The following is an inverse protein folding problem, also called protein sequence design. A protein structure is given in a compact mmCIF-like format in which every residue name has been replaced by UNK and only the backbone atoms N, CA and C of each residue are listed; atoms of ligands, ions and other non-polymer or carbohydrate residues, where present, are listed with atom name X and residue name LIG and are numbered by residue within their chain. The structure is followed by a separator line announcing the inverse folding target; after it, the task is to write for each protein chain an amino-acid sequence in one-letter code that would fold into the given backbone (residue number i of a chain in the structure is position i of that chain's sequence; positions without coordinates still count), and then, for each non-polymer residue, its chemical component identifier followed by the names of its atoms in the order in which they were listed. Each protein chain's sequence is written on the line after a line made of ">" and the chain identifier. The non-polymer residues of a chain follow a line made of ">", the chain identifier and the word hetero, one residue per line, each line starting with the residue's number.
data_IF_960675709584
#
_entry.id   IF_960675709584
#
_cell.length_a   1.000
_cell.length_b   1.000
_cell.length_c   1.000
_cell.angle_alpha   90.00
_cell.angle_beta   90.00
_cell.angle_gamma   90.00
#
_symmetry.space_group_name_H-M   'P 1'
#
loop_
_entity.id
_entity.type
_entity.pdbx_description
1 polymer ?
#
# COMPACT_ATOMS: atom_id res chain seq x y z
N UNK A 1 17.33 7.86 6.24
CA UNK A 1 17.72 9.14 6.63
C UNK A 1 16.08 9.81 6.52
N UNK A 2 15.84 10.23 7.88
CA UNK A 2 14.67 11.01 8.07
C UNK A 2 14.46 12.75 7.31
N UNK A 3 13.12 12.37 6.99
CA UNK A 3 12.61 13.68 6.27
C UNK A 3 12.77 14.49 7.41
N UNK A 4 13.27 16.09 7.29
CA UNK A 4 13.27 17.34 8.31
C UNK A 4 13.08 18.44 8.07
N UNK A 5 13.09 19.55 9.10
CA UNK A 5 12.40 20.40 8.37
C UNK A 5 13.25 21.63 9.32
N UNK A 6 13.61 22.75 8.15
CA UNK A 6 14.41 24.08 9.28
C UNK A 6 14.17 24.11 10.64
N UNK A 7 13.04 24.19 10.97
CA UNK A 7 12.86 24.36 12.44
C UNK A 7 12.49 23.56 13.56
N UNK A 8 12.32 22.14 12.53
CA UNK A 8 13.17 20.85 13.49
C UNK A 8 14.26 21.25 13.84
N UNK A 9 15.66 21.38 12.89
CA UNK A 9 16.45 21.36 12.95
C UNK A 9 17.03 22.73 13.51
N UNK A 10 16.09 23.82 13.38
CA UNK A 10 16.41 24.71 14.89
C UNK A 10 16.52 24.82 16.10
N UNK A 11 15.31 23.90 16.46
CA UNK A 11 14.11 23.27 17.80
C UNK A 11 15.14 21.84 18.67
N UNK A 12 15.43 21.44 17.35
CA UNK A 12 16.55 20.34 18.07
C UNK A 12 18.22 20.21 17.98
N UNK A 13 18.77 21.12 17.55
CA UNK A 13 19.89 20.79 17.56
C UNK A 13 20.43 22.38 17.83
N UNK A 14 21.44 22.55 18.98
CA UNK A 14 21.95 23.89 19.17
C UNK A 14 23.46 24.07 18.46
N UNK A 15 24.07 22.63 18.07
CA UNK A 15 25.11 22.88 17.01
C UNK A 15 25.13 23.73 16.22
N UNK A 16 26.41 24.92 15.89
CA UNK A 16 26.23 24.88 14.85
C UNK A 16 27.00 24.22 13.42
N UNK A 17 25.69 24.59 12.27
CA UNK A 17 25.81 23.53 11.64
C UNK A 17 27.05 23.78 9.99
N UNK A 18 27.10 22.49 9.20
CA UNK A 18 28.49 22.42 8.36
C UNK A 18 27.80 22.49 7.09
N UNK A 19 27.69 22.66 6.06
CA UNK A 19 26.74 22.58 4.97
C UNK A 19 28.03 21.40 4.17
N UNK A 20 27.31 20.37 3.69
CA UNK A 20 27.81 19.74 2.94
C UNK A 20 27.96 19.57 1.37
N UNK A 21 28.13 20.28 0.94
CA UNK A 21 28.29 20.33 -0.79
C UNK A 21 27.65 22.11 -1.10
N UNK A 22 28.65 22.46 -2.03
CA UNK A 22 28.58 23.80 -2.37
C UNK A 22 27.37 24.08 -3.26
N UNK A 23 26.42 23.28 -3.73
CA UNK A 23 25.44 23.64 -5.10
C UNK A 23 24.45 25.20 -4.36
N UNK A 24 23.80 24.71 -5.69
CA UNK A 24 22.16 25.65 -4.81
C UNK A 24 21.28 25.66 -3.89
N UNK A 25 21.45 24.11 -3.55
CA UNK A 25 20.95 23.44 -1.80
C UNK A 25 21.14 24.03 -1.28
N UNK A 26 23.06 24.18 -1.21
CA UNK A 26 23.46 24.93 -0.24
C UNK A 26 23.17 26.58 0.07
N UNK A 27 23.47 26.80 -1.25
CA UNK A 27 22.50 28.31 -1.09
C UNK A 27 21.26 28.61 -0.53
N UNK A 28 20.43 28.04 -0.44
CA UNK A 28 19.10 27.94 -0.39
C UNK A 28 18.65 27.43 1.43
N UNK A 29 19.58 26.53 1.47
CA UNK A 29 19.91 26.29 3.27
C UNK A 29 20.88 27.16 3.95
N UNK A 30 21.82 27.48 3.61
CA UNK A 30 22.01 29.11 4.05
C UNK A 30 21.63 29.87 4.28
N UNK A 31 20.45 30.72 3.54
CA UNK A 31 19.62 31.81 3.46
C UNK A 31 18.89 31.31 4.51
N UNK A 32 18.03 29.85 4.66
CA UNK A 32 17.18 29.79 5.45
C UNK A 32 17.55 28.81 6.97
N UNK A 33 18.83 28.85 7.17
CA UNK A 33 19.75 28.64 8.80
C UNK A 33 20.37 29.97 9.12
N UNK A 34 20.43 30.94 8.08
CA UNK A 34 20.95 32.12 8.41
C UNK A 34 22.36 32.02 8.59
N UNK A 35 23.32 33.18 8.10
CA UNK A 35 24.71 33.34 8.71
C UNK A 35 25.69 32.87 9.34
N UNK A 36 25.26 33.28 10.38
CA UNK A 36 25.63 33.05 12.46
C UNK A 36 25.26 31.65 12.37
N UNK A 37 24.25 30.60 11.99
CA UNK A 37 23.98 29.37 12.27
C UNK A 37 25.10 28.40 11.58
N UNK A 38 26.19 28.58 10.72
CA UNK A 38 26.41 27.95 9.82
C UNK A 38 28.01 28.05 9.98
N UNK A 39 28.63 27.19 10.37
CA UNK A 39 30.03 27.49 10.78
C UNK A 39 31.24 27.40 9.77
N UNK A 40 30.84 26.55 7.92
CA UNK A 40 31.84 26.41 7.33
C UNK A 40 31.17 25.53 6.60
N UNK A 41 31.33 25.64 5.43
CA UNK A 41 31.29 24.89 3.96
C UNK A 41 32.28 23.50 3.72
N UNK A 42 31.51 22.54 3.48
CA UNK A 42 32.48 21.17 2.77
C UNK A 42 32.27 20.81 1.61
N UNK A 43 33.00 20.24 0.94
CA UNK A 43 32.62 19.28 -0.30
C UNK A 43 33.52 18.76 -0.72
N UNK A 44 33.83 17.55 -1.73
CA UNK A 44 34.58 16.44 -2.03
C UNK A 44 35.69 17.26 -3.15
N UNK A 45 34.86 18.03 -4.05
CA UNK A 45 35.70 18.88 -4.96
C UNK A 45 36.70 19.24 -4.76
N UNK A 46 38.31 18.86 -5.04
CA UNK A 46 39.33 19.90 -4.53
C UNK A 46 39.30 20.79 -5.70
N UNK A 47 38.47 21.40 -6.61
CA UNK A 47 38.17 22.41 -7.00
C UNK A 47 37.53 23.36 -6.07
N UNK A 48 36.56 23.05 -5.86
CA UNK A 48 35.59 23.80 -4.94
C UNK A 48 36.50 24.39 -3.08
N UNK A 49 37.52 23.16 -2.54
CA UNK A 49 37.63 23.80 -1.89
C UNK A 49 38.73 24.58 -1.91
N UNK A 50 39.18 24.89 -3.28
CA UNK A 50 40.27 25.91 -3.63
C UNK A 50 39.05 27.60 -3.63
N UNK A 51 37.81 27.35 -3.98
CA UNK A 51 36.87 28.67 -3.50
C UNK A 51 36.15 29.01 -2.27
N UNK A 52 35.68 30.38 -2.47
CA UNK A 52 34.58 30.16 -1.66
C UNK A 52 33.12 30.28 -1.61
N UNK A 53 32.33 29.75 -0.68
CA UNK A 53 31.01 29.98 -1.11
C UNK A 53 30.45 31.19 -0.30
N UNK A 54 29.83 31.84 -1.23
CA UNK A 54 29.07 33.02 -0.06
C UNK A 54 30.05 33.70 0.48
N UNK A 55 31.42 34.05 0.45
CA UNK A 55 32.09 34.51 1.50
C UNK A 55 32.69 33.33 2.44
N UNK A 56 31.96 31.97 2.74
CA UNK A 56 32.98 31.42 3.47
C UNK A 56 34.10 30.36 2.88
N UNK A 57 34.48 29.67 3.51
CA UNK A 57 35.86 28.46 2.99
C UNK A 57 35.00 27.15 2.96
N UNK A 58 35.48 26.82 1.60
CA UNK A 58 34.66 25.31 1.33
C UNK A 58 36.27 24.26 2.25
N UNK A 59 35.95 23.28 2.93
CA UNK A 59 37.08 22.67 3.76
C UNK A 59 36.95 20.92 3.02
N UNK A 60 37.96 20.59 3.22
CA UNK A 60 37.18 19.19 3.05
C UNK A 60 36.55 18.18 4.23
N UNK A 61 36.12 17.57 3.73
CA UNK A 61 35.24 16.55 4.79
C UNK A 61 35.65 16.05 5.98
N UNK A 62 37.08 15.88 5.74
CA UNK A 62 37.83 15.39 6.78
C UNK A 62 38.07 16.90 8.20
N UNK A 63 37.18 17.93 8.04
CA UNK A 63 37.67 18.86 8.75
C UNK A 63 36.98 18.19 9.65
N UNK A 64 35.40 17.69 9.16
CA UNK A 64 34.13 17.74 9.96
C UNK A 64 34.05 16.76 11.00
N UNK A 65 34.04 16.99 12.37
CA UNK A 65 33.64 16.37 13.91
C UNK A 65 32.81 16.44 14.21
N UNK A 66 31.94 15.87 15.43
CA UNK A 66 31.04 15.28 15.75
C UNK A 66 30.09 16.89 16.86
N UNK A 67 31.35 17.75 17.11
CA UNK A 67 30.93 19.36 17.50
C UNK A 67 29.82 19.95 16.58
N UNK A 68 30.08 19.99 15.18
CA UNK A 68 28.97 20.14 14.53
C UNK A 68 28.20 19.62 13.93
N UNK A 69 27.18 19.82 13.60
CA UNK A 69 25.98 18.90 12.88
C UNK A 69 26.06 19.17 11.45
N UNK A 70 26.06 18.09 10.54
CA UNK A 70 26.16 18.29 9.02
C UNK A 70 24.41 18.09 8.31
N UNK A 71 24.83 19.01 7.40
CA UNK A 71 23.75 19.17 6.57
C UNK A 71 23.57 18.78 5.37
N UNK A 72 23.52 17.73 4.40
CA UNK A 72 23.85 17.23 3.35
C UNK A 72 22.96 18.11 2.63
N UNK A 73 23.76 18.91 1.40
CA UNK A 73 23.38 20.01 0.59
C UNK A 73 23.51 19.33 -0.78
N UNK A 74 23.61 17.81 -1.65
CA UNK A 74 23.99 17.28 -2.66
C UNK A 74 23.53 16.46 -2.68
N UNK A 75 22.95 16.10 -4.34
CA UNK A 75 22.00 15.23 -4.52
C UNK A 75 22.32 13.50 -4.44
N UNK A 76 24.19 13.28 -3.77
CA UNK A 76 25.04 12.15 -3.51
C UNK A 76 25.01 12.27 -2.50
N UNK A 77 23.08 11.93 -1.75
CA UNK A 77 23.23 11.76 -0.42
C UNK A 77 24.06 10.11 -0.44
N UNK A 78 23.64 9.65 -0.66
CA UNK A 78 24.30 8.01 -0.26
C UNK A 78 26.04 8.05 -0.35
N UNK A 79 26.61 8.65 -1.12
CA UNK A 79 27.99 7.93 -0.88
C UNK A 79 28.53 9.51 0.41
N UNK A 80 28.08 10.67 0.52
CA UNK A 80 27.96 11.24 1.35
C UNK A 80 27.75 10.54 2.89
N UNK A 81 26.39 10.44 2.76
CA UNK A 81 25.97 9.70 4.04
C UNK A 81 27.04 8.51 4.85
N UNK A 82 27.33 7.45 3.55
CA UNK A 82 28.91 6.48 3.53
C UNK A 82 29.68 7.39 4.39
N UNK A 83 30.38 8.19 3.57
CA UNK A 83 31.77 8.91 4.45
C UNK A 83 31.47 9.42 5.32
N UNK A 84 30.18 9.73 5.60
CA UNK A 84 30.17 10.76 6.95
C UNK A 84 30.04 9.51 7.96
N UNK A 85 29.54 8.57 8.19
CA UNK A 85 29.67 7.30 8.77
C UNK A 85 30.95 6.74 8.65
N UNK A 86 32.05 6.69 7.74
CA UNK A 86 33.07 6.10 7.82
C UNK A 86 33.90 7.14 8.71
N UNK A 87 33.28 8.63 9.15
CA UNK A 87 34.42 9.70 9.25
C UNK A 87 33.88 9.47 11.53
N UNK A 88 32.71 8.71 11.32
CA UNK A 88 32.59 7.77 12.44
C UNK A 88 30.91 8.97 13.23
N UNK A 89 30.63 9.25 12.52
CA UNK A 89 29.32 10.31 12.68
C UNK A 89 27.56 9.54 12.40
N UNK A 90 26.64 9.58 13.29
CA UNK A 90 25.66 8.51 13.15
C UNK A 90 24.63 9.75 12.58
N UNK A 91 23.97 8.93 11.00
CA UNK A 91 22.78 9.67 10.79
C UNK A 91 21.32 10.31 11.36
N UNK A 92 21.14 11.25 10.86
CA UNK A 92 19.90 12.13 11.85
C UNK A 92 20.28 12.23 13.27
N UNK A 93 21.30 11.99 13.77
CA UNK A 93 21.97 12.48 15.28
C UNK A 93 23.33 13.62 14.70
N UNK A 94 23.90 13.40 13.83
CA UNK A 94 25.25 14.12 13.90
C UNK A 94 25.03 14.88 12.23
N UNK A 95 24.45 13.90 11.41
CA UNK A 95 23.89 14.54 10.33
C UNK A 95 22.56 14.27 9.57
N UNK A 96 22.21 15.00 8.77
CA UNK A 96 20.40 15.23 8.03
C UNK A 96 20.89 15.50 6.41
N UNK A 97 20.46 14.94 5.12
CA UNK A 97 19.64 15.57 4.72
C UNK A 97 18.95 17.41 4.68
N UNK A 98 19.27 18.54 3.62
CA UNK A 98 19.12 19.71 3.46
C UNK A 98 17.37 19.36 3.38
N UNK A 99 16.39 20.21 3.79
CA UNK A 99 14.99 19.73 3.71
C UNK A 99 14.44 20.52 2.58
N UNK A 100 15.58 21.02 1.94
CA UNK A 100 15.28 21.48 0.59
C UNK A 100 15.20 20.43 -0.63
N UNK A 101 16.07 19.32 0.24
CA UNK A 101 16.32 17.52 -0.64
C UNK A 101 15.61 16.88 -0.19
N UNK A 102 14.17 17.43 0.16
CA UNK A 102 12.79 16.39 0.58
C UNK A 102 11.88 15.95 -0.63
N UNK A 103 11.89 16.44 -1.60
CA UNK A 103 11.32 16.23 -2.53
C UNK A 103 12.19 14.54 -2.94
N UNK A 104 13.33 14.67 -3.43
CA UNK A 104 14.30 13.97 -4.30
C UNK A 104 14.18 13.09 -3.22
N UNK A 105 14.34 13.07 -1.80
CA UNK A 105 14.57 12.10 -0.75
C UNK A 105 13.40 11.36 -1.05
N UNK A 106 12.13 11.67 -1.09
CA UNK A 106 10.88 11.02 -1.39
C UNK A 106 11.02 10.12 -2.50
N UNK A 107 11.33 10.61 -3.99
CA UNK A 107 11.66 9.82 -5.04
C UNK A 107 12.92 8.77 -5.06
N UNK A 108 13.61 8.95 -3.80
CA UNK A 108 14.87 8.12 -3.88
C UNK A 108 14.15 7.06 -2.79
N UNK A 109 13.56 7.35 -1.72
CA UNK A 109 12.71 6.50 -1.21
C UNK A 109 12.29 4.90 -1.89
N UNK A 110 11.11 5.58 -2.98
CA UNK A 110 10.25 4.59 -3.56
C UNK A 110 11.31 4.15 -5.06
N UNK A 111 12.27 4.54 -5.51
CA UNK A 111 13.19 4.02 -6.33
C UNK A 111 14.36 2.93 -6.10
N UNK A 112 14.58 3.20 -4.52
CA UNK A 112 15.39 2.18 -3.35
C UNK A 112 14.72 1.13 -3.13
N UNK A 113 13.42 1.13 -3.21
CA UNK A 113 12.65 -0.07 -2.72
C UNK A 113 12.78 -0.97 -3.27
N UNK A 114 13.34 -2.64 -2.20
CA UNK A 114 13.51 -3.56 -2.45
C UNK A 114 12.33 -4.38 -1.49
N UNK A 115 11.61 -5.16 -2.48
CA UNK A 115 10.48 -6.04 -1.60
C UNK A 115 9.76 -7.16 -2.38
N UNK A 116 9.15 -8.09 -1.62
CA UNK A 116 8.31 -8.99 -2.53
C UNK A 116 7.33 -8.49 -1.90
N UNK A 117 6.04 -9.18 -2.70
CA UNK A 117 4.94 -9.32 -2.52
C UNK A 117 4.08 -10.18 -3.59
N UNK A 118 3.04 -10.80 -3.01
CA UNK A 118 2.01 -11.47 -3.42
C UNK A 118 1.32 -10.88 -3.86
N UNK A 119 0.37 -11.11 -5.09
CA UNK A 119 -0.87 -10.42 -5.22
C UNK A 119 -1.53 -11.50 -6.25
N UNK A 120 -2.84 -11.79 -6.12
CA UNK A 120 -4.08 -12.59 -6.77
C UNK A 120 -4.61 -11.86 -8.14
N UNK A 121 -5.03 -12.27 -8.61
CA UNK A 121 -5.66 -12.00 -10.06
C UNK A 121 -6.72 -13.37 -10.19
N UNK A 122 -7.83 -12.35 -10.92
CA UNK A 122 -8.93 -13.13 -10.70
C UNK A 122 -9.68 -12.59 -12.37
N UNK A 123 -8.83 -12.96 -13.22
CA UNK A 123 -8.85 -12.82 -14.90
C UNK A 123 -9.06 -14.47 -15.07
N UNK A 124 -9.77 -15.23 -16.41
CA UNK A 124 -9.89 -16.55 -16.95
C UNK A 124 -8.48 -17.10 -16.44
N UNK A 125 -7.69 -17.96 -16.07
CA UNK A 125 -6.76 -18.26 -15.97
C UNK A 125 -6.51 -19.18 -17.79
N UNK A 126 -5.18 -18.94 -18.21
CA UNK A 126 -4.62 -19.60 -19.62
C UNK A 126 -3.62 -20.52 -19.07
N UNK A 127 -3.90 -21.69 -19.37
CA UNK A 127 -2.53 -22.74 -19.21
C UNK A 127 -1.71 -22.43 -20.65
N UNK A 128 -1.77 -21.79 -21.32
CA UNK A 128 -1.15 -21.76 -22.73
C UNK A 128 -0.46 -20.59 -22.53
N UNK A 129 -0.30 -19.50 -21.62
CA UNK A 129 0.47 -18.69 -21.28
C UNK A 129 1.19 -18.33 -19.59
N UNK A 130 2.05 -17.74 -19.35
CA UNK A 130 2.69 -17.58 -18.15
C UNK A 130 1.53 -16.57 -17.36
N UNK A 131 0.56 -16.10 -17.84
CA UNK A 131 -0.24 -14.99 -17.60
C UNK A 131 -1.74 -14.95 -17.28
N UNK A 132 -2.48 -14.51 -16.43
CA UNK A 132 -4.06 -14.83 -16.42
C UNK A 132 -4.42 -14.55 -14.88
N UNK A 133 -5.45 -15.75 -14.48
CA UNK A 133 -5.87 -15.78 -13.28
C UNK A 133 -4.85 -16.66 -12.46
N UNK A 134 -4.36 -16.03 -10.86
CA UNK A 134 -3.68 -16.86 -10.06
C UNK A 134 -3.38 -16.37 -9.23
N UNK A 135 -2.82 -16.94 -8.27
CA UNK A 135 -1.50 -16.61 -7.37
C UNK A 135 -0.14 -16.10 -7.68
N UNK A 136 0.31 -14.77 -7.90
CA UNK A 136 1.52 -14.13 -8.44
C UNK A 136 2.40 -14.19 -6.93
N UNK A 137 3.84 -13.83 -7.44
CA UNK A 137 4.78 -13.41 -6.25
C UNK A 137 5.32 -12.20 -7.31
N UNK A 138 5.68 -10.63 -7.05
CA UNK A 138 6.71 -9.66 -7.47
C UNK A 138 7.60 -9.95 -6.35
N UNK A 139 8.78 -9.79 -7.16
CA UNK A 139 10.12 -9.04 -6.25
C UNK A 139 10.55 -7.95 -6.83
N UNK A 140 10.76 -7.01 -6.49
CA UNK A 140 10.90 -5.41 -6.68
C UNK A 140 12.20 -5.26 -5.78
N UNK A 141 13.32 -4.90 -7.11
CA UNK A 141 14.57 -4.27 -6.36
C UNK A 141 15.58 -3.39 -7.39
N UNK A 142 14.86 -2.14 -6.35
CA UNK A 142 15.75 -0.63 -6.95
C UNK A 142 14.45 -0.24 -7.95
N UNK A 143 14.56 -0.12 -9.21
CA UNK A 143 13.91 0.15 -10.33
C UNK A 143 13.77 -1.17 -10.95
N UNK A 144 13.88 -2.20 -10.61
CA UNK A 144 13.64 -3.29 -11.77
C UNK A 144 12.67 -4.38 -10.91
N UNK A 145 11.97 -4.81 -11.51
CA UNK A 145 11.01 -5.97 -10.84
C UNK A 145 10.79 -7.41 -11.40
N UNK A 146 10.68 -8.59 -11.03
CA UNK A 146 10.41 -9.93 -11.68
C UNK A 146 9.12 -10.16 -10.82
N UNK A 147 7.96 -11.04 -12.05
CA UNK A 147 6.81 -11.88 -11.56
C UNK A 147 7.26 -12.77 -12.36
N UNK A 148 6.44 -13.80 -10.91
CA UNK A 148 6.11 -15.46 -11.46
C UNK A 148 4.45 -15.67 -11.27
N UNK A 149 4.07 -16.10 -12.18
CA UNK A 149 3.23 -17.26 -11.59
C UNK A 149 2.96 -18.21 -10.71
N UNK A 150 2.48 -18.55 -9.49
CA UNK A 150 2.85 -19.61 -8.51
C UNK A 150 1.74 -20.47 -8.41
N UNK A 151 0.01 -20.05 -8.84
CA UNK A 151 -0.82 -20.85 -9.23
C UNK A 151 -1.72 -20.33 -10.11
N UNK A 152 -2.30 -21.46 -11.13
CA UNK A 152 -3.25 -21.16 -12.23
C UNK A 152 -4.69 -21.07 -11.72
N UNK A 153 -5.57 -20.31 -11.77
CA UNK A 153 -6.80 -20.38 -11.57
C UNK A 153 -7.60 -18.89 -11.03
N UNK A 154 -8.93 -19.03 -10.61
CA UNK A 154 -9.60 -17.57 -10.48
C UNK A 154 -9.70 -17.27 -8.98
N UNK A 155 -8.23 -16.50 -8.89
CA UNK A 155 -8.12 -15.73 -7.15
C UNK A 155 -8.24 -15.14 -7.16
N UNK A 156 -8.99 -14.53 -5.23
CA UNK A 156 -9.50 -13.43 -5.15
C UNK A 156 -8.37 -13.03 -3.93
N UNK A 157 -9.14 -12.95 -2.53
CA UNK A 157 -8.74 -12.63 -1.51
C UNK A 157 -7.38 -13.40 -1.24
N UNK A 158 -6.58 -12.79 -0.19
CA UNK A 158 -5.39 -13.22 -0.06
C UNK A 158 -4.68 -12.43 1.25
N UNK A 159 -4.29 -13.60 2.32
CA UNK A 159 -3.85 -13.11 3.50
C UNK A 159 -2.42 -13.74 4.03
N UNK A 160 -1.48 -12.79 4.23
CA UNK A 160 -0.17 -13.51 5.61
C UNK A 160 -1.05 -14.04 6.81
N UNK A 161 -0.55 -15.63 6.86
CA UNK A 161 -0.84 -15.90 8.37
C UNK A 161 -0.04 -17.56 8.27
N UNK A 162 0.57 -17.05 9.56
CA UNK A 162 1.49 -18.16 10.05
C UNK A 162 2.83 -18.56 9.10
N UNK A 163 3.25 -17.53 8.24
CA UNK A 163 4.39 -17.92 7.56
C UNK A 163 3.75 -18.06 6.11
N UNK A 164 2.23 -18.62 5.85
CA UNK A 164 1.84 -19.09 4.87
C UNK A 164 1.24 -17.68 3.86
N UNK A 165 1.07 -17.77 2.54
CA UNK A 165 -0.06 -16.82 2.28
C UNK A 165 -1.01 -17.92 1.99
N UNK A 166 -2.49 -17.74 2.57
CA UNK A 166 -3.66 -18.28 2.20
C UNK A 166 -4.60 -17.02 1.23
N UNK A 167 -5.41 -18.04 0.37
CA UNK A 167 -5.99 -17.40 -0.73
C UNK A 167 -6.80 -18.00 -1.07
N UNK A 168 -8.18 -17.32 -1.32
CA UNK A 168 -9.18 -18.25 -2.96
C UNK A 168 -9.20 -18.32 -4.01
N UNK A 169 -9.55 -19.18 -4.66
CA UNK A 169 -9.64 -19.91 -5.49
C UNK A 169 -11.39 -19.71 -5.33
N UNK A 170 -12.16 -19.41 -6.18
CA UNK A 170 -13.65 -19.22 -6.47
C UNK A 170 -13.99 -20.55 -7.30
N UNK A 171 -12.98 -21.31 -7.61
CA UNK A 171 -14.15 -22.49 -8.06
C UNK A 171 -13.49 -23.70 -7.41
N UNK A 172 -12.33 -23.52 -6.82
CA UNK A 172 -11.50 -24.66 -5.90
C UNK A 172 -11.48 -24.20 -4.49
N UNK A 173 -11.62 -22.86 -3.94
CA UNK A 173 -11.86 -22.91 -2.50
C UNK A 173 -10.48 -22.37 -2.18
N UNK A 174 -9.99 -22.57 -0.75
CA UNK A 174 -9.21 -21.57 0.03
C UNK A 174 -8.00 -22.64 -0.50
N UNK A 175 -7.07 -22.06 -0.42
CA UNK A 175 -5.96 -22.92 -0.43
C UNK A 175 -4.24 -21.61 0.26
N UNK A 176 -3.60 -22.73 0.54
CA UNK A 176 -2.28 -22.18 1.25
C UNK A 176 -0.94 -22.48 0.58
N UNK A 177 -0.20 -21.02 0.65
CA UNK A 177 1.02 -21.40 -0.60
C UNK A 177 1.78 -21.12 0.76
N UNK A 178 3.41 -21.91 0.67
CA UNK A 178 4.49 -21.74 1.79
C UNK A 178 5.45 -22.64 0.91
N UNK A 179 6.84 -22.34 0.93
CA UNK A 179 7.93 -22.36 0.55
C UNK A 179 7.91 -23.52 -0.80
N UNK A 180 7.34 -22.96 -1.71
CA UNK A 180 6.98 -23.74 -3.15
C UNK A 180 5.73 -24.58 -3.60
N UNK A 181 5.21 -24.98 -1.91
CA UNK A 181 4.45 -25.90 -2.28
C UNK A 181 2.85 -24.77 -1.80
N UNK A 182 1.83 -25.82 -2.68
CA UNK A 182 0.44 -24.88 -2.75
C UNK A 182 -0.30 -26.21 -1.92
N UNK A 183 -1.10 -26.05 -1.11
CA UNK A 183 -2.35 -26.97 -0.18
C UNK A 183 -3.68 -26.57 -0.22
N UNK A 184 -4.24 -27.60 -0.78
CA UNK A 184 -5.66 -27.25 -0.52
C UNK A 184 -6.45 -27.19 0.76
N UNK A 185 -7.31 -26.60 1.26
CA UNK A 185 -7.29 -26.64 2.65
C UNK A 185 -9.57 -26.46 3.13
N UNK A 186 -9.91 -26.12 1.92
CA UNK A 186 -11.29 -26.60 1.87
C UNK A 186 -12.08 -25.77 1.08
N UNK A 187 -13.04 -26.95 0.68
CA UNK A 187 -13.87 -26.55 -0.68
C UNK A 187 -15.02 -25.26 -0.09
N UNK A 188 -15.32 -24.54 -1.58
CA UNK A 188 -16.74 -23.55 -1.25
C UNK A 188 -17.44 -24.25 -1.28
N UNK A 189 -18.78 -23.74 -0.94
CA UNK A 189 -20.37 -23.67 -1.12
C UNK A 189 -20.34 -23.64 -2.50
N UNK A 190 -21.30 -24.29 -3.04
CA UNK A 190 -21.70 -24.42 -4.43
C UNK A 190 -22.20 -23.11 -5.11
N UNK A 191 -21.42 -22.26 -6.04
CA UNK A 191 -22.01 -21.00 -6.32
C UNK A 191 -21.13 -20.13 -5.52
N UNK A 192 -20.69 -19.84 -4.62
CA UNK A 192 -19.98 -18.93 -3.92
C UNK A 192 -19.91 -17.79 -4.40
N UNK A 193 -18.61 -18.36 -5.54
CA UNK A 193 -17.81 -17.48 -5.94
C UNK A 193 -16.87 -16.25 -5.03
N UNK A 194 -16.06 -16.91 -4.72
CA UNK A 194 -15.18 -16.32 -2.91
C UNK A 194 -14.72 -15.07 -3.93
N UNK A 195 -14.61 -13.85 -2.96
CA UNK A 195 -13.62 -12.73 -3.31
C UNK A 195 -13.03 -12.18 -1.84
N UNK A 196 -13.16 -12.24 -0.58
CA UNK A 196 -12.71 -12.08 0.33
C UNK A 196 -12.09 -12.79 0.85
N UNK A 197 -11.14 -12.27 1.73
CA UNK A 197 -10.26 -13.91 2.76
C UNK A 197 -9.78 -12.85 4.39
N UNK A 198 -10.69 -13.02 5.41
CA UNK A 198 -9.65 -12.95 6.70
C UNK A 198 -9.25 -13.47 7.71
N UNK A 199 -8.70 -13.18 8.59
CA UNK A 199 -8.38 -14.12 9.91
C UNK A 199 -8.79 -13.01 10.91
N UNK A 200 -9.57 -13.37 11.61
CA UNK A 200 -9.74 -12.91 13.18
C UNK A 200 -8.78 -13.88 14.19
N UNK A 201 -7.93 -13.12 14.89
CA UNK A 201 -7.04 -13.82 16.00
C UNK A 201 -7.56 -13.83 17.61
N UNK A 202 -8.29 -13.13 17.71
CA UNK A 202 -9.26 -13.23 19.00
C UNK A 202 -10.10 -14.79 18.93
N UNK A 203 -10.83 -14.60 18.21
CA UNK A 203 -11.89 -15.87 17.65
C UNK A 203 -10.99 -16.94 17.33
N UNK A 204 -9.97 -17.55 16.66
CA UNK A 204 -9.70 -18.01 15.78
C UNK A 204 -9.93 -18.47 14.74
N UNK A 205 -10.72 -17.45 13.92
CA UNK A 205 -11.38 -17.99 13.08
C UNK A 205 -11.30 -17.31 11.33
N UNK A 206 -11.79 -17.86 10.11
CA UNK A 206 -11.51 -17.41 8.72
C UNK A 206 -12.76 -16.96 8.55
N UNK A 207 -12.81 -15.75 7.51
CA UNK A 207 -13.82 -15.69 7.31
C UNK A 207 -13.42 -15.06 5.48
N UNK A 208 -14.48 -15.80 4.71
CA UNK A 208 -14.64 -15.52 3.27
C UNK A 208 -15.65 -15.38 2.75
N UNK A 209 -15.90 -13.69 1.67
CA UNK A 209 -16.75 -13.37 1.64
C UNK A 209 -17.51 -14.04 -0.03
N UNK A 210 -18.74 -14.91 -0.11
CA UNK A 210 -19.36 -15.26 -0.99
C UNK A 210 -20.33 -14.23 -1.88
N UNK A 211 -19.65 -13.76 -2.79
CA UNK A 211 -20.27 -12.56 -3.56
C UNK A 211 -21.38 -13.29 -4.37
N UNK A 212 -21.57 -14.07 -4.68
CA UNK A 212 -22.68 -14.99 -5.48
C UNK A 212 -24.20 -15.52 -4.32
N UNK A 213 -23.84 -15.35 -3.38
CA UNK A 213 -24.64 -15.52 -1.71
C UNK A 213 -25.21 -14.61 -1.48
N UNK A 214 -24.25 -13.74 -0.85
CA UNK A 214 -24.53 -12.58 -0.18
C UNK A 214 -24.49 -12.48 1.02
N UNK A 215 -23.55 -13.59 1.14
CA UNK A 215 -23.29 -13.53 2.68
C UNK A 215 -21.54 -13.92 2.85
N UNK A 216 -21.06 -13.90 4.08
CA UNK A 216 -20.21 -14.29 4.81
C UNK A 216 -19.58 -15.41 5.58
N UNK A 217 -19.55 -16.49 5.28
CA UNK A 217 -19.31 -17.81 5.55
C UNK A 217 -17.75 -17.75 6.86
N UNK A 218 -18.08 -18.50 7.97
CA UNK A 218 -17.16 -18.55 9.02
C UNK A 218 -16.77 -19.56 9.39
N UNK A 219 -15.02 -19.80 9.32
CA UNK A 219 -14.62 -21.19 9.10
C UNK A 219 -13.56 -21.27 10.64
N UNK A 220 -13.74 -22.67 11.23
CA UNK A 220 -12.31 -22.86 12.49
C UNK A 220 -11.14 -23.10 11.80
N UNK A 221 -10.43 -23.25 12.61
CA UNK A 221 -8.82 -23.47 12.19
C UNK A 221 -8.15 -24.50 11.73
N UNK A 222 -9.51 -25.34 11.43
CA UNK A 222 -9.06 -26.78 10.28
C UNK A 222 -10.08 -26.49 9.29
N UNK A 223 -10.66 -25.50 9.56
CA UNK A 223 -11.38 -25.27 8.48
C UNK A 223 -12.84 -25.56 8.05
N UNK A 224 -13.08 -25.89 8.68
CA UNK A 224 -15.05 -26.39 9.14
C UNK A 224 -15.64 -25.60 9.13
N UNK A 225 -16.89 -25.28 8.14
CA UNK A 225 -17.93 -24.50 8.20
C UNK A 225 -18.64 -24.00 9.55
N UNK A 226 -18.36 -23.18 10.57
CA UNK A 226 -19.32 -22.89 11.17
C UNK A 226 -20.30 -21.95 11.35
N UNK A 227 -20.09 -21.12 10.77
CA UNK A 227 -21.15 -20.31 11.09
C UNK A 227 -21.75 -19.29 9.46
N UNK A 228 -22.90 -18.44 9.21
CA UNK A 228 -23.13 -18.23 7.82
C UNK A 228 -23.05 -16.81 8.46
N UNK A 229 -22.97 -15.11 7.80
CA UNK A 229 -23.34 -13.99 8.21
C UNK A 229 -24.07 -13.29 6.68
N UNK A 230 -25.21 -13.12 6.61
CA UNK A 230 -25.98 -12.82 5.62
C UNK A 230 -26.10 -10.94 5.63
N UNK A 231 -25.46 -10.65 4.18
CA UNK A 231 -26.27 -9.38 4.34
C UNK A 231 -27.61 -8.75 4.41
N UNK A 232 -28.55 -9.65 3.65
CA UNK A 232 -29.69 -9.79 3.88
C UNK A 232 -30.84 -10.43 3.64
N UNK A 233 -32.51 -10.83 4.03
CA UNK A 233 -33.12 -12.31 3.23
C UNK A 233 -33.34 -11.83 1.87
N UNK A 234 -32.47 -10.92 1.16
CA UNK A 234 -32.87 -11.00 -0.71
C UNK A 234 -32.83 -12.13 -0.87
N UNK A 235 -30.97 -12.70 -0.91
CA UNK A 235 -30.73 -13.70 -1.68
C UNK A 235 -31.31 -15.01 -1.50
N UNK A 236 -32.24 -14.73 0.10
CA UNK A 236 -33.10 -15.92 0.10
C UNK A 236 -34.32 -16.55 -0.51
N UNK A 237 -34.75 -15.06 -0.65
CA UNK A 237 -35.89 -14.76 -1.83
C UNK A 237 -35.80 -14.64 -3.35
N UNK A 238 -35.07 -14.34 -3.69
CA UNK A 238 -34.33 -14.54 -5.26
C UNK A 238 -33.66 -15.43 -5.77
N UNK A 239 -32.89 -15.92 -4.74
CA UNK A 239 -31.65 -16.88 -5.31
C UNK A 239 -30.74 -16.02 -6.44
N UNK A 240 -30.50 -15.14 -5.94
CA UNK A 240 -29.32 -14.29 -6.78
C UNK A 240 -28.75 -12.96 -6.05
N UNK A 241 -27.45 -12.93 -6.11
CA UNK A 241 -27.19 -12.02 -5.24
C UNK A 241 -27.46 -10.34 -5.67
N UNK A 242 -27.53 -9.43 -4.35
CA UNK A 242 -28.20 -8.26 -4.72
C UNK A 242 -27.37 -7.28 -4.04
N UNK A 243 -26.45 -7.60 -3.85
CA UNK A 243 -25.51 -7.21 -2.82
C UNK A 243 -24.13 -6.82 -3.32
N UNK A 244 -23.32 -7.61 -4.04
CA UNK A 244 -22.28 -7.97 -4.44
C UNK A 244 -21.11 -7.29 -3.64
N UNK A 245 -21.10 -8.45 -2.66
CA UNK A 245 -19.79 -8.29 -1.66
C UNK A 245 -18.64 -8.64 -2.38
N UNK A 246 -17.61 -7.79 -1.61
CA UNK A 246 -15.92 -7.99 -2.09
C UNK A 246 -15.10 -8.71 -1.45
N UNK A 247 -14.50 -7.34 -0.23
CA UNK A 247 -13.69 -8.03 0.55
C UNK A 247 -14.54 -7.90 2.25
N UNK A 248 -13.56 -8.66 2.85
CA UNK A 248 -14.33 -8.74 4.55
C UNK A 248 -12.77 -8.32 5.27
N UNK A 249 -12.85 -7.59 6.53
CA UNK A 249 -11.72 -7.64 7.58
C UNK A 249 -12.51 -7.59 9.02
N UNK A 250 -12.13 -9.12 10.00
CA UNK A 250 -12.22 -9.56 10.61
C UNK A 250 -11.80 -8.82 12.01
N UNK A 251 -11.74 -8.22 13.26
CA UNK A 251 -11.05 -7.77 14.05
C UNK A 251 -12.12 -7.80 15.43
N UNK A 252 -11.30 -7.78 16.81
CA UNK A 252 -12.17 -8.21 17.65
C UNK A 252 -13.57 -8.62 17.70
N UNK A 253 -14.57 -8.09 18.27
CA UNK A 253 -15.65 -8.42 18.07
C UNK A 253 -16.54 -8.24 16.63
N UNK A 254 -15.94 -7.55 15.75
CA UNK A 254 -16.61 -6.73 14.86
C UNK A 254 -16.12 -7.92 13.22
N UNK A 255 -16.82 -7.92 12.35
CA UNK A 255 -16.70 -8.59 11.18
C UNK A 255 -17.41 -7.02 10.17
N UNK A 256 -16.20 -6.29 9.06
CA UNK A 256 -16.15 -5.75 8.10
C UNK A 256 -16.32 -6.27 6.94
N UNK A 257 -17.80 -5.51 6.14
CA UNK A 257 -17.14 -5.82 4.65
C UNK A 257 -17.94 -5.05 4.00
N UNK A 258 -16.95 -4.78 2.55
CA UNK A 258 -17.31 -3.75 1.78
C UNK A 258 -17.90 -4.32 0.37
N UNK A 259 -19.10 -3.41 0.20
CA UNK A 259 -20.02 -4.22 -1.10
C UNK A 259 -20.14 -3.22 -2.32
N UNK A 260 -20.81 -3.35 -2.96
CA UNK A 260 -21.34 -2.00 -3.84
C UNK A 260 -22.72 -1.64 -3.71
N UNK A 261 -23.51 -2.45 -2.69
CA UNK A 261 -25.02 -1.38 -2.54
C UNK A 261 -24.86 -2.19 -1.58
N UNK A 262 -25.91 -1.33 0.08
CA UNK A 262 -26.29 -1.27 0.95
C UNK A 262 -27.89 -2.44 1.15
N UNK A 263 -28.36 -1.46 -0.08
CA UNK A 263 -29.75 -1.74 -0.33
C UNK A 263 -29.77 -2.98 -1.29
N UNK A 264 -28.87 -3.31 -1.55
CA UNK A 264 -28.99 -4.35 -3.04
C UNK A 264 -29.80 -3.94 -3.91
N UNK A 265 -29.40 -2.76 -4.75
CA UNK A 265 -29.68 -2.60 -5.71
C UNK A 265 -28.99 -1.94 -7.33
N UNK A 266 -27.25 -2.43 -6.71
CA UNK A 266 -26.51 -2.06 -8.23
C UNK A 266 -26.62 -2.40 -9.22
N UNK A 267 -27.40 -3.74 -9.54
CA UNK A 267 -28.32 -4.18 -10.76
C UNK A 267 -29.12 -3.24 -11.56
N UNK A 268 -29.68 -2.43 -10.44
CA UNK A 268 -30.54 -1.53 -11.36
C UNK A 268 -30.08 0.23 -11.14
N UNK A 269 -28.50 0.26 -11.58
CA UNK A 269 -27.62 1.02 -11.45
C UNK A 269 -27.73 2.29 -10.33
N UNK A 270 -27.85 1.65 -8.83
CA UNK A 270 -27.99 2.20 -7.84
C UNK A 270 -26.98 1.75 -6.71
N UNK A 271 -25.86 2.53 -6.79
CA UNK A 271 -24.50 2.35 -5.81
C UNK A 271 -24.34 3.00 -4.91
N UNK A 272 -25.58 2.77 -3.66
CA UNK A 272 -25.04 2.87 -2.66
C UNK A 272 -23.89 2.07 -2.12
N UNK A 273 -23.01 2.24 -1.97
CA UNK A 273 -21.64 1.26 -1.51
C UNK A 273 -21.52 1.74 -0.42
N UNK A 274 -21.07 0.31 0.66
CA UNK A 274 -20.75 0.40 2.20
C UNK A 274 -19.92 -0.50 2.61
N UNK A 275 -19.07 0.24 3.95
CA UNK A 275 -18.81 -1.09 4.84
C UNK A 275 -20.07 -1.24 5.92
N UNK A 276 -20.15 -2.71 5.54
CA UNK A 276 -20.86 -3.12 6.76
C UNK A 276 -20.09 -3.94 7.59
N UNK A 277 -20.83 -3.56 8.89
CA UNK A 277 -20.24 -4.11 10.30
C UNK A 277 -21.54 -5.19 10.61
N UNK A 278 -21.16 -6.41 11.27
CA UNK A 278 -21.57 -7.50 11.93
C UNK A 278 -20.89 -7.39 13.29
N UNK A 279 -21.42 -7.96 14.31
CA UNK A 279 -21.37 -8.50 15.61
C UNK A 279 -20.99 -9.57 15.80
N UNK A 280 -19.81 -10.45 16.12
CA UNK A 280 -19.44 -11.55 15.72
C UNK A 280 -19.81 -12.59 16.63
N UNK A 281 -20.47 -12.03 17.98
CA UNK A 281 -20.93 -13.00 19.23
C UNK A 281 -22.36 -13.26 18.64
N UNK A 282 -23.20 -12.52 18.21
CA UNK A 282 -24.72 -12.13 17.81
C UNK A 282 -24.99 -12.26 16.51
N UNK A 283 -23.91 -12.23 15.55
CA UNK A 283 -24.17 -12.41 14.09
C UNK A 283 -24.77 -11.00 13.37
N UNK A 284 -25.32 -10.57 14.38
CA UNK A 284 -26.48 -9.66 14.15
C UNK A 284 -25.49 -8.56 12.92
N UNK A 285 -26.22 -7.68 12.02
CA UNK A 285 -25.72 -6.31 11.14
C UNK A 285 -25.87 -5.41 11.94
N UNK A 286 -25.42 -4.32 12.13
CA UNK A 286 -24.90 -3.53 12.50
C UNK A 286 -25.18 -2.03 11.76
N UNK A 287 -25.46 -0.70 12.12
CA UNK A 287 -25.58 0.07 11.23
C UNK A 287 -24.34 0.23 10.49
N UNK A 288 -24.48 0.07 8.88
CA UNK A 288 -23.37 0.69 8.25
C UNK A 288 -22.32 1.95 8.66
N UNK A 289 -21.16 1.64 9.39
CA UNK A 289 -20.15 2.33 9.68
C UNK A 289 -19.86 3.75 8.70
N UNK A 290 -19.81 3.25 7.43
CA UNK A 290 -19.28 4.21 6.18
C UNK A 290 -20.26 3.37 4.90
N UNK A 291 -20.89 4.69 4.59
CA UNK A 291 -21.62 4.63 3.52
C UNK A 291 -21.54 5.71 2.04
N UNK A 292 -21.90 5.67 1.04
CA UNK A 292 -21.95 6.40 -0.33
C UNK A 292 -20.89 6.08 -0.70
N UNK A 293 -19.89 5.21 -0.36
CA UNK A 293 -18.70 4.29 -1.71
C UNK A 293 -19.22 4.07 -2.89
N UNK A 294 -18.56 4.48 -3.63
CA UNK A 294 -18.98 3.67 -5.10
C UNK A 294 -17.97 3.11 -5.73
N UNK A 295 -18.28 1.44 -5.17
CA UNK A 295 -17.83 0.13 -5.92
C UNK A 295 -16.87 -0.80 -5.02
N UNK A 296 -17.01 -0.24 -3.54
CA UNK A 296 -15.57 -0.54 -2.43
C UNK A 296 -15.64 -2.08 -3.01
N UNK A 297 -13.67 -1.53 -2.31
CA UNK A 297 -13.37 -3.82 -3.03
C UNK A 297 -12.55 -3.89 -1.69
N UNK A 298 -11.63 -3.07 -1.09
CA UNK A 298 -10.96 -3.72 0.25
C UNK A 298 -11.07 -2.88 0.97
N UNK A 299 -11.09 -3.93 2.15
CA UNK A 299 -10.90 -3.18 3.81
C UNK A 299 -9.86 -4.05 4.43
N UNK A 300 -9.53 -2.77 4.95
CA UNK A 300 -7.78 -3.02 5.71
C UNK A 300 -7.91 -2.07 7.70
N UNK A 301 -7.09 -2.81 8.25
CA UNK A 301 -7.01 -2.30 9.26
C UNK A 301 -5.57 -2.14 9.52
N UNK A 302 -5.09 -0.89 9.20
CA UNK A 302 -3.98 -0.50 9.28
C UNK A 302 -3.51 0.43 10.47
N UNK A 303 -2.69 0.33 11.83
CA UNK A 303 -2.21 1.41 12.72
C UNK A 303 -3.18 1.68 13.56
N UNK A 304 -4.45 0.71 14.03
CA UNK A 304 -5.46 0.97 14.36
C UNK A 304 -6.56 1.67 14.00
N UNK A 305 -6.43 2.30 12.24
CA UNK A 305 -7.29 2.73 11.84
C UNK A 305 -8.27 2.13 10.36
N UNK A 306 -9.17 2.08 10.14
CA UNK A 306 -9.78 1.75 8.59
C UNK A 306 -9.50 2.32 7.52
N UNK A 307 -9.22 1.51 6.49
CA UNK A 307 -8.28 2.20 5.34
C UNK A 307 -9.68 1.36 4.20
N UNK A 308 -9.98 2.19 3.52
CA UNK A 308 -10.92 1.32 2.24
C UNK A 308 -10.43 1.67 1.16
N UNK A 309 -10.58 0.88 -0.24
CA UNK A 309 -10.74 1.27 -1.51
C UNK A 309 -12.47 1.46 -1.84
N UNK A 310 -12.02 3.05 -2.05
CA UNK A 310 -13.38 2.84 -3.09
C UNK A 310 -13.27 3.12 -4.59
N UNK A 311 -13.46 2.14 -4.96
CA UNK A 311 -12.30 1.40 -6.16
C UNK A 311 -12.84 2.16 -7.43
N UNK A 312 -14.12 2.20 -7.82
CA UNK A 312 -14.57 2.98 -9.19
C UNK A 312 -13.59 4.73 -9.24
N UNK A 313 -14.05 5.76 -8.21
CA UNK A 313 -13.32 6.77 -8.75
C UNK A 313 -11.47 6.50 -8.09
N UNK A 314 -10.76 5.48 -7.84
CA UNK A 314 -9.14 5.15 -7.27
C UNK A 314 -9.11 5.81 -6.43
N UNK A 315 -9.69 5.86 -4.92
CA UNK A 315 -9.68 6.33 -3.68
C UNK A 315 -9.54 5.38 -2.67
N UNK A 316 -7.89 5.51 -2.17
CA UNK A 316 -7.97 5.28 -0.95
C UNK A 316 -8.34 6.30 -0.07
N UNK A 317 -8.73 5.85 1.16
CA UNK A 317 -9.53 6.46 2.16
C UNK A 317 -9.54 6.16 3.46
N UNK A 318 -8.99 6.89 4.57
CA UNK A 318 -8.53 6.44 5.96
C UNK A 318 -9.21 8.18 6.82
N UNK A 319 -8.79 7.91 7.85
CA UNK A 319 -8.82 9.17 8.70
C UNK A 319 -9.97 10.06 8.80
N UNK A 320 -11.27 9.22 8.90
CA UNK A 320 -12.74 9.48 8.95
C UNK A 320 -13.13 9.67 7.85
N UNK A 321 -12.71 8.54 6.71
CA UNK A 321 -13.46 7.85 5.25
C UNK A 321 -12.62 9.60 4.25
N UNK A 322 -11.80 10.05 4.82
CA UNK A 322 -10.96 10.94 3.87
C UNK A 322 -10.36 10.57 2.65
N UNK A 323 -10.39 11.04 1.70
CA UNK A 323 -9.55 10.97 0.45
C UNK A 323 -8.26 10.93 0.89
N UNK A 324 -7.07 10.61 1.14
CA UNK A 324 -5.96 10.35 0.99
C UNK A 324 -4.44 10.37 -0.08
N UNK A 325 -5.60 9.13 -0.94
CA UNK A 325 -4.72 9.30 -2.19
C UNK A 325 -6.21 8.86 -3.27
N UNK A 326 -5.54 9.78 -5.04
CA UNK A 326 -6.56 9.64 -6.05
C UNK A 326 -5.58 8.75 -7.12
N UNK A 327 -6.15 7.83 -7.56
CA UNK A 327 -5.57 6.95 -8.90
C UNK A 327 -5.99 6.47 -9.79
N UNK A 328 -5.68 7.27 -11.15
CA UNK A 328 -5.92 6.96 -12.43
C UNK A 328 -6.81 5.82 -12.94
N UNK A 329 -7.06 4.51 -11.70
CA UNK A 329 -7.51 3.52 -12.36
C UNK A 329 -8.18 2.65 -11.40
N UNK A 330 -9.07 1.55 -11.66
CA UNK A 330 -9.80 0.85 -10.69
C UNK A 330 -9.04 0.27 -9.76
N UNK A 331 -8.91 0.82 -8.59
CA UNK A 331 -8.47 0.24 -7.18
C UNK A 331 -8.46 -1.12 -6.44
N UNK A 332 -7.83 -2.08 -6.82
CA UNK A 332 -8.20 -3.04 -5.65
C UNK A 332 -6.74 -4.07 -5.24
N UNK A 333 -6.90 -4.40 -4.58
CA UNK A 333 -5.74 -4.83 -3.80
C UNK A 333 -4.87 -4.02 -3.07
N UNK A 334 -5.05 -4.54 -1.16
CA UNK A 334 -4.72 -3.30 -0.42
C UNK A 334 -3.60 -4.16 0.48
N UNK A 335 -2.59 -3.03 0.72
CA UNK A 335 -1.66 -3.89 1.88
C UNK A 335 -0.67 -2.63 2.41
N UNK A 336 -0.14 -2.53 3.56
CA UNK A 336 0.42 -1.18 3.97
C UNK A 336 1.88 -1.80 4.84
N UNK A 337 3.10 -1.66 4.44
CA UNK A 337 4.26 -2.07 4.31
C UNK A 337 5.96 -0.85 4.42
N UNK A 338 6.05 -1.05 5.51
CA UNK A 338 7.72 0.19 5.41
C UNK A 338 7.19 2.18 5.47
N UNK A 339 5.98 1.98 5.79
CA UNK A 339 5.47 3.46 6.02
C UNK A 339 4.63 3.36 4.47
N UNK A 340 4.52 2.69 3.78
CA UNK A 340 3.77 2.83 2.29
C UNK A 340 2.94 1.71 2.01
N UNK A 341 2.10 2.51 1.13
CA UNK A 341 0.82 1.30 0.94
C UNK A 341 0.91 0.75 -0.17
N UNK A 342 0.78 -0.30 -0.59
CA UNK A 342 0.64 -1.64 -1.76
C UNK A 342 -0.88 -1.15 -2.51
N UNK A 343 -1.18 -0.76 -3.49
CA UNK A 343 -2.48 -0.46 -4.37
C UNK A 343 -2.19 -1.40 -5.30
N UNK A 344 -3.31 -2.10 -6.04
CA UNK A 344 -3.54 -3.01 -6.70
C UNK A 344 -4.02 -2.14 -7.98
N UNK A 345 -3.70 -1.56 -8.88
CA UNK A 345 -4.48 -0.97 -10.57
C UNK A 345 -5.02 -2.16 -11.29
N UNK A 346 -6.06 -2.22 -11.49
CA UNK A 346 -6.91 -3.25 -12.40
C UNK A 346 -7.44 -2.00 -13.71
N UNK A 347 -7.49 -2.96 -14.34
CA UNK A 347 -8.11 -2.49 -16.18
C UNK A 347 -9.42 -2.37 -15.85
N UNK A 348 -9.96 -0.84 -16.02
CA UNK A 348 -11.00 -0.45 -15.58
C UNK A 348 -11.58 -0.54 -16.96
N UNK A 349 -12.48 -1.62 -16.95
CA UNK A 349 -13.88 -1.89 -17.48
C UNK A 349 -15.25 -0.96 -17.94
N UNK A 350 -14.86 -0.49 -17.05
CA UNK A 350 -16.14 0.41 -16.52
C UNK A 350 -15.92 2.06 -16.76
N UNK A 351 -15.03 2.12 -17.55
CA UNK A 351 -14.39 3.70 -17.66
C UNK A 351 -15.96 4.48 -17.96
N UNK A 352 -16.74 4.46 -18.54
CA UNK A 352 -17.63 4.97 -18.75
C UNK A 352 -18.70 5.91 -17.69
N UNK A 353 -18.93 4.82 -16.27
CA UNK A 353 -19.54 5.27 -15.42
C UNK A 353 -18.66 6.23 -14.56
N UNK A 354 -17.38 6.66 -14.87
CA UNK A 354 -16.77 8.41 -14.41
C UNK A 354 -16.38 9.18 -15.29
N UNK A 355 -16.92 8.96 -16.38
CA UNK A 355 -16.95 10.54 -17.04
C UNK A 355 -17.50 11.01 -16.72
N UNK A 356 -16.54 12.49 -16.46
CA UNK A 356 -16.66 13.67 -15.48
C UNK A 356 -16.72 13.65 -14.37
N UNK A 357 -16.17 12.18 -13.72
CA UNK A 357 -15.67 12.21 -11.99
C UNK A 357 -14.62 12.16 -11.93
N UNK A 358 -13.58 11.40 -13.34
CA UNK A 358 -12.12 11.13 -12.93
C UNK A 358 -11.54 11.80 -14.31
N UNK A 359 -10.59 12.51 -14.22
CA UNK A 359 -9.81 13.46 -15.52
C UNK A 359 -8.90 12.75 -15.84
N UNK A 360 -8.22 10.96 -15.50
CA UNK A 360 -7.76 10.58 -16.49
C UNK A 360 -7.73 8.88 -15.79
N UNK A 361 -8.43 8.00 -16.78
CA UNK A 361 -8.35 6.66 -17.01
C UNK A 361 -7.60 5.61 -17.14
N UNK A 362 -6.76 5.67 -16.49
CA UNK A 362 -5.79 4.52 -17.02
C UNK A 362 -6.17 3.09 -17.35
N UNK A 363 -5.84 2.20 -18.27
CA UNK A 363 -6.18 1.09 -18.27
C UNK A 363 -5.00 0.03 -18.21
N UNK A 364 -3.91 0.75 -17.41
CA UNK A 364 -2.71 -0.79 -17.29
C UNK A 364 -3.05 -1.41 -15.93
N UNK A 365 -2.62 -2.52 -16.29
CA UNK A 365 -2.33 -3.14 -14.95
C UNK A 365 -1.17 -3.30 -13.90
N UNK A 366 -0.95 -3.09 -12.67
CA UNK A 366 -0.27 -3.08 -11.54
C UNK A 366 -0.43 -2.54 -10.21
N UNK A 367 0.92 -2.39 -9.85
CA UNK A 367 0.73 -2.06 -8.19
C UNK A 367 1.44 -0.72 -7.63
N UNK A 368 0.72 0.47 -7.25
CA UNK A 368 1.35 1.59 -7.34
C UNK A 368 1.26 1.41 -5.62
N UNK A 369 2.65 2.16 -5.39
CA UNK A 369 3.37 1.64 -4.24
C UNK A 369 3.17 3.71 -3.81
N UNK A 370 2.46 3.83 -2.64
CA UNK A 370 1.98 5.35 -2.51
C UNK A 370 3.00 5.74 -1.04
N UNK A 371 3.44 6.75 -0.81
CA UNK A 371 3.75 7.29 0.33
C UNK A 371 2.42 8.10 0.56
N UNK A 372 1.51 7.96 1.71
CA UNK A 372 0.82 8.94 2.35
C UNK A 372 1.15 10.01 2.58
N UNK A 373 2.32 10.52 3.43
CA UNK A 373 2.74 11.72 3.90
C UNK A 373 2.96 12.40 2.46
N UNK A 374 3.98 11.93 2.05
CA UNK A 374 4.69 12.99 0.94
C UNK A 374 3.65 13.26 -0.81
N UNK A 375 2.26 12.26 -0.69
CA UNK A 375 1.87 12.31 -1.56
C UNK A 375 2.37 11.75 -3.04
N UNK A 376 3.32 11.15 -2.96
CA UNK A 376 4.20 10.49 -4.29
C UNK A 376 4.29 9.13 -4.12
N UNK A 377 4.02 8.38 -5.28
CA UNK A 377 4.01 7.32 -5.35
C UNK A 377 4.75 6.48 -6.83
N UNK A 378 5.11 5.67 -7.20
CA UNK A 378 5.78 4.66 -8.26
C UNK A 378 4.80 3.77 -8.46
N UNK A 379 4.40 3.64 -10.32
CA UNK A 379 3.73 2.33 -10.30
C UNK A 379 4.94 1.16 -10.74
N UNK A 380 4.36 0.07 -10.91
CA UNK A 380 5.03 -1.40 -10.85
C UNK A 380 4.25 -1.78 -12.28
N UNK A 381 4.63 -1.89 -12.88
CA UNK A 381 3.60 -2.42 -13.93
C UNK A 381 3.55 -3.90 -14.17
N UNK A 382 2.46 -4.52 -14.25
CA UNK A 382 2.21 -6.16 -14.87
C UNK A 382 2.32 -6.43 -16.16
N UNK A 383 2.58 -7.80 -16.10
CA UNK A 383 2.15 -8.65 -17.77
C UNK A 383 0.65 -7.69 -18.12
N UNK A 384 0.31 -7.44 -19.07
CA UNK A 384 -1.04 -7.04 -19.49
C UNK A 384 -2.40 -7.88 -19.27
N UNK A 385 -1.53 -9.27 -19.77
CA UNK A 385 -2.79 -10.43 -19.11
C UNK A 385 -2.84 -10.78 -18.14
N UNK A 386 -2.18 -10.43 -17.12
CA UNK A 386 -2.98 -10.24 -15.94
C UNK A 386 -4.11 -9.76 -15.28
N UNK A 387 -4.42 -8.33 -16.02
CA UNK A 387 -5.31 -8.14 -16.26
C UNK A 387 -6.48 -7.50 -15.05
N UNK A 388 -6.33 -8.05 -13.79
CA UNK A 388 -7.14 -7.44 -13.09
C UNK A 388 -5.82 -7.76 -11.23
N UNK A 389 -6.17 -6.96 -10.18
CA UNK A 389 -5.68 -7.48 -9.08
C UNK A 389 -6.67 -7.17 -7.74
N UNK A 390 -6.34 -8.13 -7.13
CA UNK A 390 -8.22 -8.80 -5.67
C UNK A 390 -7.54 -8.65 -4.94
N UNK A 391 -6.03 -8.93 -4.11
CA UNK A 391 -5.83 -8.83 -2.80
C UNK A 391 -3.86 -8.92 -3.07
N UNK A 392 -3.65 -7.93 -2.04
CA UNK A 392 -1.86 -7.68 -2.15
C UNK A 392 -1.36 -8.48 -0.79
N UNK A 393 -0.32 -8.61 -0.45
CA UNK A 393 0.02 -9.84 0.70
C UNK A 393 1.86 -8.97 0.59
N UNK A 394 2.10 -8.16 1.72
CA UNK A 394 3.62 -7.51 1.33
C UNK A 394 4.96 -8.60 2.27
N UNK A 395 5.72 -9.14 2.09
CA UNK A 395 6.26 -9.85 2.66
C UNK A 395 6.85 -8.72 3.79
N UNK A 396 7.77 -9.45 4.90
CA UNK A 396 8.43 -8.70 5.73
C UNK A 396 9.47 -8.31 5.74
#
# INVERSE_FOLDING_TARGET
>A
MDKTSFAALNKNNQRKVVLFGCGKVAEKSLKKLGEDKVAFVVDNSSAAQKSLFNGLKVESPNTVTKEYFVLICSTDIANISAQLTRLGLLPNLDFSCSPILNDILAVSELEQLNCKFYFTSGTVASEDTPWGGGLYVCNVVGTTSTVERLYSGTCYGAISHNGHILFVDSDHGVHSYCNGEIKHLFDLPVGARAHGLSYNRDYDRFYVSCSNRDCIIELDSRFNLTRTFFLSGKYEKTKEASHHINDNYAIGDSLYATMFSSTGNWKKDVFDGCVAEFDLNTGERLPDPVKDLYMPHNIKFFNGSMHVLDSLPGHLRFSNMSIQGTFPAFTRGLDYKFGLYFIGQSKNRNYSKIMGVSNNISIDCGVIVFNAESKVSRFIPLPYETGEIHAIVVED
#
